data_IF_057581331151
#
_entry.id   IF_057581331151
#
_cell.length_a   1.000
_cell.length_b   1.000
_cell.length_c   1.000
_cell.angle_alpha   90.00
_cell.angle_beta   90.00
_cell.angle_gamma   90.00
#
_symmetry.space_group_name_H-M   'P 1'
#
loop_
_entity.id
_entity.type
_entity.pdbx_description
1 polymer ?
#
# COMPACT_ATOMS: atom_id res chain seq x y z
N UNK A 1 15.09 43.95 -24.08
CA UNK A 1 14.04 42.79 -24.60
C UNK A 1 14.21 41.48 -24.36
N UNK A 2 15.52 41.10 -24.52
CA UNK A 2 15.79 40.01 -23.66
C UNK A 2 15.68 39.52 -22.21
N UNK A 3 16.26 40.30 -21.62
CA UNK A 3 16.10 40.08 -19.84
C UNK A 3 14.37 40.18 -19.74
N UNK A 4 13.71 41.04 -19.99
CA UNK A 4 12.15 41.39 -19.91
C UNK A 4 11.32 39.83 -20.52
N UNK A 5 11.48 39.32 -21.39
CA UNK A 5 11.56 38.11 -21.62
C UNK A 5 11.48 37.01 -20.16
N UNK A 6 12.96 36.95 -20.49
CA UNK A 6 13.56 36.02 -18.89
C UNK A 6 12.10 35.80 -17.99
N UNK A 7 12.46 37.53 -17.63
CA UNK A 7 11.72 37.75 -16.40
C UNK A 7 10.21 37.37 -16.45
N UNK A 8 9.30 37.49 -17.33
CA UNK A 8 8.38 37.73 -17.75
C UNK A 8 7.98 35.78 -17.57
N UNK A 9 8.80 34.92 -18.28
CA UNK A 9 9.08 33.50 -18.38
C UNK A 9 9.12 33.02 -16.69
N UNK A 10 10.05 33.61 -16.46
CA UNK A 10 10.04 33.15 -14.60
C UNK A 10 8.81 33.28 -13.79
N UNK A 11 8.23 34.28 -14.27
CA UNK A 11 7.31 34.94 -13.82
C UNK A 11 5.78 34.27 -13.17
N UNK A 12 5.60 34.01 -14.98
CA UNK A 12 4.97 32.98 -15.30
C UNK A 12 4.95 31.41 -14.90
N UNK A 13 6.29 30.90 -14.78
CA UNK A 13 6.67 29.88 -14.22
C UNK A 13 6.37 29.94 -12.49
N UNK A 14 6.46 30.63 -11.70
CA UNK A 14 6.89 30.66 -10.69
C UNK A 14 4.99 31.18 -10.23
N UNK A 15 4.06 31.56 -10.94
CA UNK A 15 3.15 31.76 -10.93
C UNK A 15 2.04 30.45 -11.48
N UNK A 16 2.61 29.54 -12.38
CA UNK A 16 2.13 27.81 -12.54
C UNK A 16 2.87 27.17 -11.51
N UNK A 17 3.70 27.48 -10.44
CA UNK A 17 4.01 26.60 -9.76
C UNK A 17 3.05 26.65 -8.49
N UNK A 18 3.24 28.19 -8.04
CA UNK A 18 1.89 28.48 -6.93
C UNK A 18 0.62 28.12 -7.09
N UNK A 19 0.11 28.32 -8.35
CA UNK A 19 -1.15 27.96 -8.62
C UNK A 19 -1.33 26.41 -8.13
N UNK A 20 -0.89 25.57 -9.01
CA UNK A 20 -0.38 23.72 -9.00
C UNK A 20 -0.62 23.62 -7.41
N UNK A 21 0.09 24.21 -6.73
CA UNK A 21 0.60 23.60 -5.05
C UNK A 21 -0.98 24.33 -4.52
N UNK A 22 -1.23 25.30 -5.00
CA UNK A 22 -2.47 25.89 -4.27
C UNK A 22 -3.70 24.87 -4.71
N UNK A 23 -4.01 24.61 -6.07
CA UNK A 23 -5.24 23.09 -6.18
C UNK A 23 -5.06 22.18 -5.40
N UNK A 24 -3.50 21.52 -5.38
CA UNK A 24 -3.35 20.43 -5.13
C UNK A 24 -3.94 20.64 -3.47
N UNK A 25 -3.26 21.64 -2.54
CA UNK A 25 -3.53 21.53 -1.28
C UNK A 25 -4.78 22.02 -1.19
N UNK A 26 -5.63 22.58 -1.75
CA UNK A 26 -7.10 23.02 -1.76
C UNK A 26 -7.89 21.51 -1.96
N UNK A 27 -7.79 21.09 -2.98
CA UNK A 27 -8.54 19.88 -3.54
C UNK A 27 -8.67 18.46 -3.30
N UNK A 28 -6.98 18.20 -2.76
CA UNK A 28 -7.27 17.09 -2.56
C UNK A 28 -7.21 17.07 -1.33
N UNK A 29 -7.83 15.60 -0.94
CA UNK A 29 -8.55 15.38 0.91
C UNK A 29 -8.04 14.92 1.63
N UNK A 30 -8.40 14.97 2.83
CA UNK A 30 -8.11 14.55 3.89
C UNK A 30 -8.15 12.50 3.86
N UNK A 31 -6.91 11.71 3.86
CA UNK A 31 -6.37 10.71 3.72
C UNK A 31 -6.04 9.84 4.65
N UNK A 32 -6.57 8.28 5.10
CA UNK A 32 -5.83 7.89 5.87
C UNK A 32 -3.97 7.53 6.10
N UNK A 33 -3.52 7.72 4.78
CA UNK A 33 -2.16 7.57 3.49
C UNK A 33 -1.21 8.91 4.51
N UNK A 34 -1.77 10.10 4.48
CA UNK A 34 -1.55 11.15 5.08
C UNK A 34 -1.07 10.76 6.63
N UNK A 35 -2.03 10.26 7.22
CA UNK A 35 -1.66 9.86 8.85
C UNK A 35 -0.72 8.72 8.59
N UNK A 36 -0.58 7.81 8.38
CA UNK A 36 0.77 6.99 7.56
C UNK A 36 1.64 7.23 7.47
N UNK A 37 2.26 8.13 6.89
CA UNK A 37 3.26 9.00 6.33
C UNK A 37 3.56 10.14 7.58
N UNK A 38 2.69 10.38 8.61
CA UNK A 38 2.86 11.27 9.71
C UNK A 38 3.93 10.58 10.58
N UNK A 39 2.86 9.11 10.69
CA UNK A 39 3.63 8.43 12.23
C UNK A 39 5.29 7.77 11.34
N UNK A 40 4.64 7.31 10.05
CA UNK A 40 6.32 6.71 9.74
C UNK A 40 7.42 8.14 9.50
N UNK A 41 7.46 9.41 9.99
CA UNK A 41 7.93 10.52 9.84
C UNK A 41 8.52 10.40 11.13
N UNK A 42 7.81 9.48 12.36
CA UNK A 42 8.21 9.94 13.73
C UNK A 42 9.42 8.82 14.32
N UNK A 43 9.40 7.52 12.76
CA UNK A 43 10.90 7.07 12.59
C UNK A 43 10.72 5.78 13.81
N UNK A 44 8.99 5.86 14.60
CA UNK A 44 9.23 4.79 15.97
C UNK A 44 8.71 3.45 15.84
N UNK A 45 9.78 2.61 14.74
CA UNK A 45 9.11 1.22 14.29
C UNK A 45 10.55 1.13 13.68
N UNK A 46 10.89 -0.42 13.52
CA UNK A 46 12.29 -1.34 13.09
C UNK A 46 11.69 -2.16 11.76
N UNK A 47 10.68 -2.02 11.70
CA UNK A 47 9.77 -3.34 10.32
C UNK A 47 8.62 -2.04 9.85
N UNK A 48 8.57 -2.78 8.74
CA UNK A 48 7.65 -2.50 7.68
C UNK A 48 6.55 -3.45 7.16
N UNK A 49 5.75 -3.63 7.13
CA UNK A 49 4.52 -4.28 6.40
C UNK A 49 4.76 -2.93 5.15
N UNK A 50 4.45 -3.79 3.90
CA UNK A 50 4.20 -3.01 2.53
C UNK A 50 3.24 -4.29 2.03
N UNK A 51 2.50 -3.70 0.91
CA UNK A 51 1.64 -4.58 -0.19
C UNK A 51 0.29 -4.22 -0.52
N UNK A 52 -0.62 -4.78 -0.69
CA UNK A 52 -2.21 -4.36 -1.22
C UNK A 52 -3.09 -4.55 0.14
N UNK A 53 -4.25 -4.29 -0.07
CA UNK A 53 -5.43 -4.36 1.27
C UNK A 53 -5.49 -5.70 1.72
N UNK A 54 -4.86 -6.35 1.40
CA UNK A 54 -4.78 -7.88 2.26
C UNK A 54 -3.44 -7.80 3.32
N UNK A 55 -2.65 -7.43 3.19
CA UNK A 55 -1.64 -6.91 4.23
C UNK A 55 -2.03 -5.96 4.78
N UNK A 56 -2.60 -5.23 4.25
CA UNK A 56 -3.58 -4.09 5.03
C UNK A 56 -4.37 -4.32 6.60
N UNK A 57 -5.10 -5.08 5.84
CA UNK A 57 -6.14 -5.65 7.11
C UNK A 57 -5.68 -7.46 7.67
N UNK A 58 -4.55 -7.66 7.00
CA UNK A 58 -4.65 -9.44 7.51
C UNK A 58 -3.37 -9.13 8.39
N UNK A 59 -2.50 -8.53 8.29
CA UNK A 59 -1.16 -8.51 9.19
C UNK A 59 -0.86 -7.26 10.35
N UNK A 60 -1.02 -7.63 11.86
CA UNK A 60 -1.71 -6.86 12.54
C UNK A 60 -0.09 -6.80 13.47
N UNK A 61 0.41 -5.37 13.33
CA UNK A 61 1.74 -5.03 13.52
C UNK A 61 1.59 -5.15 15.37
N UNK A 62 0.69 -5.05 16.19
CA UNK A 62 0.50 -5.45 17.44
C UNK A 62 0.74 -6.65 17.63
N UNK A 63 0.43 -7.72 16.97
CA UNK A 63 0.93 -9.08 17.48
C UNK A 63 1.93 -9.45 16.96
N UNK A 64 2.68 -9.00 16.26
CA UNK A 64 3.82 -8.76 15.79
C UNK A 64 4.90 -8.43 16.97
N UNK A 65 4.77 -7.13 17.29
CA UNK A 65 5.53 -6.64 18.20
C UNK A 65 5.18 -7.38 19.80
N UNK A 66 3.96 -7.98 19.98
CA UNK A 66 4.05 -9.15 21.17
C UNK A 66 4.65 -10.36 20.80
N UNK A 67 4.65 -11.08 19.70
CA UNK A 67 5.51 -12.25 19.82
C UNK A 67 6.63 -11.79 19.23
N UNK A 68 7.36 -11.15 18.76
CA UNK A 68 8.55 -10.90 18.13
C UNK A 68 9.72 -9.21 19.22
N UNK A 69 9.18 -9.10 19.80
CA UNK A 69 9.61 -7.61 20.53
C UNK A 69 9.75 -6.61 19.17
N UNK A 70 9.74 -6.80 17.90
CA UNK A 70 10.04 -5.54 17.26
C UNK A 70 8.57 -4.89 16.90
N UNK A 71 8.77 -3.91 16.68
CA UNK A 71 7.61 -2.85 16.13
C UNK A 71 7.68 -2.31 14.76
N UNK A 72 6.47 -2.79 14.15
CA UNK A 72 6.30 -2.95 12.82
C UNK A 72 5.17 -1.30 12.71
N UNK A 73 5.25 -0.95 11.35
CA UNK A 73 4.23 -0.28 11.15
C UNK A 73 3.70 -0.38 9.66
N UNK A 74 2.46 -0.57 9.53
CA UNK A 74 1.86 -1.37 8.56
C UNK A 74 1.49 -0.09 7.50
N UNK A 75 2.44 -0.19 6.42
CA UNK A 75 2.09 1.16 5.45
C UNK A 75 1.54 0.26 4.40
N UNK A 76 1.25 -0.76 3.82
CA UNK A 76 0.33 -1.58 3.11
C UNK A 76 -1.19 -0.77 2.87
N UNK A 77 -1.21 -0.61 1.53
CA UNK A 77 -2.62 -0.11 1.02
C UNK A 77 -3.09 -0.53 -0.81
N UNK A 78 -4.22 -0.57 -0.69
CA UNK A 78 -4.64 -1.52 -1.62
C UNK A 78 -4.09 -0.60 -2.92
N UNK A 79 -4.25 -1.81 -3.89
CA UNK A 79 -4.15 -1.12 -5.25
C UNK A 79 -2.14 -0.26 -5.10
N UNK A 80 -1.67 -1.29 -4.12
CA UNK A 80 0.22 -1.04 -4.48
C UNK A 80 0.71 -1.63 -5.62
N UNK A 81 1.51 -1.04 -6.34
CA UNK A 81 2.45 -1.96 -6.98
C UNK A 81 4.07 -1.83 -6.54
N UNK A 82 4.54 -2.68 -6.98
CA UNK A 82 5.93 -3.30 -7.09
C UNK A 82 7.00 -1.33 -7.12
N UNK A 83 6.58 -0.52 -8.14
CA UNK A 83 7.28 0.77 -7.91
C UNK A 83 6.87 1.69 -7.10
N UNK A 84 5.46 1.55 -6.33
CA UNK A 84 4.81 2.42 -5.42
C UNK A 84 5.74 1.77 -4.14
N UNK A 85 5.67 0.55 -3.90
CA UNK A 85 6.50 0.05 -2.69
C UNK A 85 7.91 0.24 -1.91
N UNK A 86 8.76 -0.07 -3.57
CA UNK A 86 10.12 0.34 -3.65
C UNK A 86 10.14 1.72 -3.00
N UNK A 87 10.03 2.70 -3.38
CA UNK A 87 9.87 4.23 -3.04
C UNK A 87 9.32 4.49 -1.36
N UNK A 88 8.37 3.68 -1.28
CA UNK A 88 7.65 3.59 0.27
C UNK A 88 8.93 3.12 1.45
N UNK A 89 9.52 2.05 0.84
CA UNK A 89 10.34 1.23 1.58
C UNK A 89 11.97 2.14 1.60
N UNK A 90 12.17 2.41 0.73
CA UNK A 90 13.22 4.21 0.66
C UNK A 90 13.36 4.94 1.28
N UNK A 91 11.84 5.76 1.26
CA UNK A 91 11.38 6.45 2.50
C UNK A 91 11.44 6.18 3.77
N UNK A 92 10.88 5.05 3.98
CA UNK A 92 10.93 4.49 5.57
C UNK A 92 12.32 4.25 5.97
N UNK A 93 13.29 3.64 5.31
CA UNK A 93 14.56 3.16 5.40
C UNK A 93 15.67 4.93 5.67
N UNK A 94 14.67 6.31 5.00
CA UNK A 94 15.61 7.37 5.43
C UNK A 94 14.91 8.06 6.80
N UNK A 95 13.98 7.23 7.44
CA UNK A 95 13.49 7.88 9.24
C UNK A 95 13.87 6.83 9.94
N UNK A 96 14.36 5.63 10.01
CA UNK A 96 14.55 4.98 10.54
C UNK A 96 15.52 4.08 10.48
N UNK A 97 16.47 3.28 11.16
CA UNK A 97 17.38 1.88 11.38
C UNK A 97 16.21 0.54 10.96
N UNK A 98 15.80 0.65 9.50
CA UNK A 98 15.10 -0.19 9.16
C UNK A 98 15.73 -1.55 8.82
N UNK A 99 14.59 -2.81 9.57
CA UNK A 99 15.73 -3.70 9.95
C UNK A 99 14.74 -5.17 8.94
N UNK A 100 13.49 -4.83 9.02
CA UNK A 100 13.12 -6.01 8.30
C UNK A 100 11.59 -5.60 7.44
N UNK A 101 11.31 -5.67 6.33
CA UNK A 101 10.37 -5.87 5.35
C UNK A 101 9.24 -6.61 5.24
N UNK A 102 8.27 -6.61 5.33
CA UNK A 102 7.53 -8.28 5.00
C UNK A 102 6.53 -7.32 3.96
N UNK A 103 6.65 -8.34 2.82
CA UNK A 103 6.02 -7.74 1.77
C UNK A 103 4.95 -8.65 1.00
N UNK A 104 4.09 -8.14 1.35
CA UNK A 104 2.66 -9.25 0.62
C UNK A 104 2.91 -9.03 -1.06
N UNK A 105 2.72 -10.22 -1.21
CA UNK A 105 2.47 -10.00 -2.49
C UNK A 105 1.36 -10.94 -2.96
N UNK A 106 0.49 -9.97 -3.79
CA UNK A 106 -0.91 -10.04 -4.46
C UNK A 106 -0.37 -10.29 -5.95
N UNK A 107 -0.84 -11.56 -6.45
CA UNK A 107 -0.57 -12.64 -7.55
C UNK A 107 -1.16 -11.11 -8.53
N UNK A 108 -2.32 -10.81 -8.01
CA UNK A 108 -3.27 -10.01 -9.05
C UNK A 108 -2.41 -8.72 -9.52
N UNK A 109 -2.09 -8.07 -9.15
CA UNK A 109 -1.25 -6.78 -9.30
C UNK A 109 0.17 -7.13 -10.23
N UNK A 110 0.28 -8.18 -10.37
CA UNK A 110 1.40 -8.91 -11.13
C UNK A 110 1.58 -9.02 -12.42
N UNK A 111 -0.10 -8.89 -12.85
CA UNK A 111 -0.55 -9.16 -13.99
C UNK A 111 -2.00 -7.93 -14.63
N UNK A 112 -2.20 -6.80 -13.72
CA UNK A 112 -2.59 -5.75 -13.99
C UNK A 112 -1.67 -4.58 -14.36
N UNK A 113 -2.71 -3.95 -14.92
CA UNK A 113 -2.02 -2.46 -15.50
C UNK A 113 -1.90 -1.53 -14.15
N UNK A 114 -1.15 -0.60 -13.35
CA UNK A 114 -1.37 0.46 -12.52
C UNK A 114 -2.76 1.04 -12.64
N UNK A 115 -3.80 0.95 -11.75
CA UNK A 115 -5.15 1.99 -11.87
C UNK A 115 -4.75 3.22 -11.76
N UNK A 116 -5.35 3.94 -12.38
CA UNK A 116 -5.48 5.73 -12.48
C UNK A 116 -6.62 5.92 -11.30
N UNK A 117 -7.18 5.55 -10.40
CA UNK A 117 -8.22 6.05 -9.79
C UNK A 117 -7.24 6.33 -8.53
N UNK A 118 -8.15 7.20 -7.72
CA UNK A 118 -7.67 7.94 -6.33
C UNK A 118 -7.01 6.86 -5.50
N UNK A 119 -7.20 5.50 -5.05
CA UNK A 119 -6.73 4.71 -4.43
C UNK A 119 -5.01 4.16 -4.80
N UNK A 120 -4.91 3.88 -5.74
CA UNK A 120 -3.83 3.70 -6.70
C UNK A 120 -2.66 4.99 -7.12
N UNK A 121 -2.74 6.01 -7.05
CA UNK A 121 -2.35 7.18 -6.59
C UNK A 121 -2.60 8.13 -5.69
N UNK A 122 -2.43 7.37 -3.96
CA UNK A 122 -2.75 8.09 -2.84
C UNK A 122 -1.39 7.72 -2.39
N UNK A 123 -0.55 7.11 -2.12
CA UNK A 123 0.60 6.97 -1.86
C UNK A 123 1.31 7.80 -2.47
N UNK A 124 1.53 7.97 -4.07
CA UNK A 124 2.56 9.11 -4.79
C UNK A 124 2.19 10.17 -3.97
N UNK A 125 0.64 10.57 -4.19
CA UNK A 125 0.44 12.02 -3.88
C UNK A 125 0.68 12.52 -2.56
N UNK A 126 0.53 11.55 -1.54
CA UNK A 126 0.95 11.75 -0.45
C UNK A 126 2.60 11.53 0.92
N UNK A 127 3.31 11.14 -0.90
CA UNK A 127 4.90 10.90 -0.30
C UNK A 127 5.58 12.29 -0.07
N UNK A 128 6.17 12.21 0.70
CA UNK A 128 7.18 13.68 1.11
C UNK A 128 8.16 14.22 0.14
N UNK A 129 7.29 15.82 0.39
CA UNK A 129 7.85 16.46 -0.93
C UNK A 129 9.47 16.96 -0.35
N UNK A 130 9.81 15.94 -0.90
CA UNK A 130 11.50 16.13 -0.82
C UNK A 130 12.12 15.72 -1.98
N UNK A 131 13.88 15.54 -2.24
CA UNK A 131 14.58 15.57 -2.94
C UNK A 131 14.38 14.06 -3.50
N UNK A 132 13.66 13.31 -2.64
CA UNK A 132 14.04 11.81 -2.69
C UNK A 132 12.48 11.75 -3.75
N UNK A 133 11.41 12.55 -3.82
CA UNK A 133 10.21 12.80 -4.34
C UNK A 133 10.46 12.63 -6.17
N UNK A 134 11.75 13.42 -6.79
CA UNK A 134 11.95 13.55 -7.77
C UNK A 134 12.28 12.13 -8.50
N UNK A 135 12.76 11.66 -7.94
CA UNK A 135 13.34 9.80 -9.08
C UNK A 135 11.96 9.01 -8.84
N UNK A 136 10.81 9.24 -7.88
CA UNK A 136 10.07 8.65 -7.66
C UNK A 136 8.60 9.21 -8.92
N UNK A 137 8.64 10.50 -8.94
CA UNK A 137 7.90 11.35 -9.72
C UNK A 137 8.28 10.94 -11.45
N UNK A 138 9.67 10.54 -11.84
CA UNK A 138 10.01 10.50 -12.94
C UNK A 138 9.41 8.98 -13.00
N UNK A 139 9.36 7.87 -12.44
CA UNK A 139 9.56 6.69 -12.25
C UNK A 139 8.02 6.27 -12.82
N UNK A 140 7.04 7.31 -11.71
CA UNK A 140 5.69 7.51 -11.49
C UNK A 140 5.11 7.39 -13.19
N UNK A 141 5.94 8.95 -13.85
CA UNK A 141 5.71 9.84 -14.85
C UNK A 141 5.56 8.27 -16.33
N UNK A 142 6.44 7.65 -15.93
CA UNK A 142 6.37 6.43 -17.12
C UNK A 142 5.22 4.95 -17.28
N UNK A 143 4.74 4.91 -15.84
CA UNK A 143 3.76 3.88 -15.66
C UNK A 143 2.60 4.36 -15.31
N UNK A 144 2.03 5.76 -14.93
CA UNK A 144 0.65 6.32 -14.53
C UNK A 144 0.70 7.21 -15.74
N UNK A 145 -0.98 8.05 -15.59
CA UNK A 145 -1.17 9.08 -16.62
C UNK A 145 -0.38 10.65 -16.27
N UNK A 146 0.39 10.78 -16.83
CA UNK A 146 1.43 11.99 -16.67
C UNK A 146 0.57 13.15 -16.05
N UNK A 147 -0.83 13.58 -16.56
CA UNK A 147 -1.79 14.72 -15.84
C UNK A 147 -1.96 14.30 -14.31
N UNK A 148 -1.70 13.10 -13.94
CA UNK A 148 -1.80 12.72 -11.96
C UNK A 148 -0.45 12.78 -11.60
N UNK A 149 0.53 12.13 -12.69
CA UNK A 149 1.70 12.78 -12.09
C UNK A 149 2.23 14.17 -11.77
N UNK A 150 1.82 14.96 -12.38
CA UNK A 150 2.04 16.29 -12.71
C UNK A 150 1.49 17.33 -11.74
N UNK A 151 -0.03 17.00 -11.84
CA UNK A 151 -0.43 17.51 -11.26
C UNK A 151 -1.85 17.08 -10.25
N UNK A 152 -1.39 16.36 -9.13
CA UNK A 152 -2.07 15.72 -8.12
C UNK A 152 -3.24 16.36 -7.71
N UNK A 153 -4.21 17.49 -7.99
CA UNK A 153 -5.13 17.83 -8.01
C UNK A 153 -5.96 17.29 -8.91
N UNK A 154 -5.44 16.79 -10.35
CA UNK A 154 -6.02 16.38 -10.95
C UNK A 154 -7.68 15.55 -11.25
N UNK A 155 -7.10 14.57 -10.18
CA UNK A 155 -7.73 12.92 -10.26
C UNK A 155 -9.23 14.09 -9.24
N UNK A 156 -9.02 14.94 -8.24
CA UNK A 156 -10.33 15.74 -7.56
C UNK A 156 -10.59 17.24 -8.14
N UNK A 157 -10.09 17.04 -9.46
CA UNK A 157 -10.59 18.04 -9.88
C UNK A 157 -12.26 18.68 -9.44
N UNK A 158 -13.12 17.87 -9.53
CA UNK A 158 -14.77 17.99 -9.07
C UNK A 158 -14.87 18.46 -8.07
N UNK A 159 -13.43 18.04 -7.02
CA UNK A 159 -13.44 19.03 -5.67
C UNK A 159 -14.09 20.43 -5.23
N UNK A 160 -13.64 21.69 -7.20
CA UNK A 160 -13.76 22.46 -6.94
C UNK A 160 -15.02 23.16 -6.74
N UNK A 161 -16.34 22.10 -7.13
CA UNK A 161 -17.53 22.51 -6.37
C UNK A 161 -18.20 22.48 -4.88
N UNK A 162 -16.84 21.79 -4.38
CA UNK A 162 -17.19 21.50 -2.74
C UNK A 162 -16.39 22.24 -2.03
N UNK A 163 -15.61 22.89 -2.55
CA UNK A 163 -14.53 24.18 -2.14
C UNK A 163 -14.71 24.42 -0.85
N UNK A 164 -15.80 24.91 -0.39
CA UNK A 164 -16.13 24.99 1.42
C UNK A 164 -16.03 24.14 2.07
N UNK A 165 -16.36 22.93 1.96
CA UNK A 165 -16.00 21.65 2.56
C UNK A 165 -14.66 21.53 2.44
N UNK A 166 -13.99 21.56 1.79
CA UNK A 166 -12.48 21.16 1.53
C UNK A 166 -11.59 21.93 2.78
N UNK A 167 -12.29 23.52 2.75
CA UNK A 167 -11.51 24.28 3.54
C UNK A 167 -12.23 23.52 4.79
N UNK A 168 -13.11 23.75 5.08
CA UNK A 168 -13.29 23.04 6.26
C UNK A 168 -12.67 22.10 6.79
N UNK A 169 -12.79 21.12 6.13
CA UNK A 169 -12.17 19.73 6.48
C UNK A 169 -10.37 19.87 6.74
N UNK A 170 -9.56 20.87 6.11
CA UNK A 170 -8.05 21.78 6.36
C UNK A 170 -8.01 22.18 7.70
N UNK A 171 -9.25 22.91 8.04
CA UNK A 171 -9.53 23.90 9.36
C UNK A 171 -9.84 23.16 10.70
N UNK A 172 -10.55 21.64 10.66
CA UNK A 172 -10.60 20.59 11.55
C UNK A 172 -9.67 20.52 12.24
N UNK A 173 -9.74 19.94 13.64
CA UNK A 173 -8.68 19.10 13.97
C UNK A 173 -7.81 18.07 14.01
N UNK A 174 -9.19 16.86 13.36
CA UNK A 174 -8.82 15.99 12.50
C UNK A 174 -7.97 15.89 11.39
N UNK A 175 -7.77 17.01 10.82
CA UNK A 175 -6.95 17.07 9.48
C UNK A 175 -5.45 17.53 10.20
N UNK A 176 -5.61 18.41 10.92
CA UNK A 176 -4.03 18.89 11.84
C UNK A 176 -3.85 18.20 12.94
N UNK A 177 -4.29 16.97 13.03
CA UNK A 177 -3.85 15.79 14.59
C UNK A 177 -3.38 14.94 13.97
N UNK A 178 -3.64 14.63 12.29
CA UNK A 178 -3.78 13.53 11.94
C UNK A 178 -4.64 12.46 12.45
N UNK A 179 -5.62 12.70 12.88
CA UNK A 179 -6.62 11.23 13.26
C UNK A 179 -7.42 10.79 12.46
N UNK A 180 -7.65 9.42 12.57
CA UNK A 180 -8.71 8.68 11.94
C UNK A 180 -9.68 8.17 11.99
N UNK A 181 -10.31 9.18 12.75
CA UNK A 181 -11.89 9.40 13.32
C UNK A 181 -12.66 8.89 12.80
N UNK A 182 -12.47 9.65 11.15
CA UNK A 182 -13.48 9.84 10.39
C UNK A 182 -13.20 8.97 9.37
N UNK A 183 -12.56 8.19 8.95
CA UNK A 183 -12.09 6.68 8.27
C UNK A 183 -12.56 5.40 9.30
N UNK A 184 -12.80 5.26 10.52
CA UNK A 184 -13.27 4.24 11.22
C UNK A 184 -15.09 4.22 11.52
N UNK A 185 -15.61 3.27 11.42
CA UNK A 185 -17.22 3.20 11.26
C UNK A 185 -17.46 1.61 12.20
N UNK A 186 -18.55 1.11 12.34
CA UNK A 186 -19.31 -0.22 12.75
C UNK A 186 -18.39 -1.31 12.06
N UNK A 187 -17.88 -0.99 10.50
CA UNK A 187 -17.34 -1.99 9.88
C UNK A 187 -16.38 -2.11 10.15
N UNK A 188 -15.41 -1.43 9.78
CA UNK A 188 -13.54 -1.36 10.02
C UNK A 188 -13.31 0.06 11.14
N UNK A 189 -12.47 -0.71 12.20
CA UNK A 189 -11.39 0.61 12.43
C UNK A 189 -10.31 0.60 11.93
N UNK A 190 -9.41 1.89 11.60
CA UNK A 190 -8.54 2.87 11.27
C UNK A 190 -7.22 2.72 12.58
N UNK A 191 -6.13 1.96 12.61
CA UNK A 191 -5.34 2.16 13.95
C UNK A 191 -4.05 3.21 13.11
N UNK A 192 -3.27 4.04 14.27
CA UNK A 192 -2.55 4.28 13.98
C UNK A 192 -1.19 3.75 13.71
N UNK A 193 -0.69 2.57 13.41
CA UNK A 193 0.27 1.75 13.39
C UNK A 193 0.11 1.44 11.84
N UNK A 194 -1.35 1.79 11.19
CA UNK A 194 -1.44 1.59 9.84
C UNK A 194 -2.58 0.26 9.57
N UNK A 195 -2.73 -0.30 10.32
CA UNK A 195 -3.71 -1.57 10.51
C UNK A 195 -5.20 -1.24 9.97
N UNK A 196 -6.00 -1.67 9.54
CA UNK A 196 -7.19 -1.93 9.65
C UNK A 196 -8.00 -2.97 10.05
N UNK A 197 -8.71 -2.79 10.88
CA UNK A 197 -9.51 -4.00 12.09
C UNK A 197 -11.03 -3.52 11.08
N UNK A 198 -11.03 -5.10 10.73
CA UNK A 198 -12.15 -5.68 10.00
C UNK A 198 -12.97 -6.26 10.79
N UNK A 199 -14.42 -5.57 10.71
CA UNK A 199 -15.33 -6.17 12.14
C UNK A 199 -16.14 -7.08 11.65
N UNK A 200 -17.18 -7.80 12.15
CA UNK A 200 -18.17 -9.02 11.87
C UNK A 200 -18.95 -8.30 11.92
N UNK A 201 -19.59 -7.53 10.74
CA UNK A 201 -20.94 -6.97 10.45
C UNK A 201 -21.91 -7.42 9.27
N UNK A 202 -23.07 -7.31 9.31
CA UNK A 202 -23.54 -8.10 8.22
C UNK A 202 -23.14 -7.23 7.07
N UNK A 203 -23.24 -5.78 7.15
CA UNK A 203 -23.05 -4.97 5.85
C UNK A 203 -21.22 -4.80 5.63
N UNK A 204 -20.32 -5.57 6.49
CA UNK A 204 -18.75 -5.79 6.44
C UNK A 204 -19.01 -6.26 5.60
N UNK A 205 -19.45 -7.52 4.77
CA UNK A 205 -18.98 -8.81 4.02
C UNK A 205 -19.85 -8.56 2.59
N UNK A 206 -18.58 -9.01 1.56
CA UNK A 206 -19.35 -9.09 0.26
C UNK A 206 -18.30 -10.32 -0.20
N UNK A 207 -19.68 -11.56 -0.47
CA UNK A 207 -19.35 -13.00 -0.81
C UNK A 207 -19.57 -12.94 -2.11
N UNK A 208 -20.05 -11.76 -3.08
CA UNK A 208 -20.84 -11.80 -4.66
C UNK A 208 -19.33 -11.18 -5.07
N UNK A 209 -18.71 -10.52 -4.97
CA UNK A 209 -16.98 -10.08 -5.80
C UNK A 209 -16.28 -11.04 -6.16
N UNK A 210 -16.12 -11.67 -7.25
CA UNK A 210 -15.11 -12.47 -7.84
C UNK A 210 -13.68 -12.13 -7.49
N UNK A 211 -12.87 -13.13 -6.76
CA UNK A 211 -11.29 -12.28 -6.59
C UNK A 211 -10.61 -12.06 -7.79
N UNK A 212 -9.59 -11.15 -7.39
CA UNK A 212 -8.55 -10.38 -8.35
C UNK A 212 -7.65 -12.04 -9.01
N UNK A 213 -7.55 -12.33 -9.68
CA UNK A 213 -6.54 -13.43 -10.37
C UNK A 213 -5.70 -13.06 -11.05
N UNK A 214 -4.06 -14.71 -10.85
CA UNK A 214 -3.04 -14.20 -11.81
C UNK A 214 -3.59 -14.83 -12.77
N UNK A 215 -2.77 -14.46 -14.07
CA UNK A 215 -3.08 -14.82 -15.43
C UNK A 215 -0.87 -14.75 -15.74
N UNK A 216 -0.58 -16.02 -15.77
CA UNK A 216 1.23 -15.90 -16.82
C UNK A 216 1.37 -15.06 -17.45
N UNK A 217 0.19 -15.16 -18.47
CA UNK A 217 -0.11 -14.62 -20.11
C UNK A 217 0.29 -12.94 -19.96
N UNK A 218 -0.59 -12.81 -19.19
CA UNK A 218 -0.51 -11.09 -18.84
C UNK A 218 0.60 -10.54 -18.14
N UNK A 219 1.28 -10.93 -17.67
CA UNK A 219 2.21 -10.64 -16.97
C UNK A 219 3.35 -9.27 -17.20
N UNK A 220 3.13 -8.48 -15.98
CA UNK A 220 3.59 -7.03 -15.98
C UNK A 220 5.21 -7.12 -15.85
N UNK A 221 6.41 -7.09 -16.55
CA UNK A 221 7.63 -7.10 -16.66
C UNK A 221 7.58 -5.26 -15.33
N UNK A 222 7.02 -4.56 -15.56
CA UNK A 222 7.40 -3.28 -14.60
C UNK A 222 7.08 -3.95 -13.47
N UNK A 223 6.47 -4.18 -12.90
CA UNK A 223 6.62 -5.34 -11.32
C UNK A 223 7.45 -6.27 -11.34
N UNK A 224 7.99 -6.85 -12.08
CA UNK A 224 9.15 -7.69 -12.25
C UNK A 224 10.55 -6.75 -11.30
N UNK A 225 10.97 -5.31 -12.69
CA UNK A 225 11.61 -4.64 -12.37
C UNK A 225 11.64 -4.00 -11.35
N UNK A 226 10.68 -3.41 -10.61
CA UNK A 226 10.83 -2.98 -9.47
C UNK A 226 10.72 -3.30 -8.24
N UNK A 227 10.47 -4.85 -8.05
CA UNK A 227 10.80 -5.78 -7.10
C UNK A 227 12.27 -5.84 -7.16
N UNK A 228 12.74 -6.28 -8.36
CA UNK A 228 14.32 -6.38 -8.08
C UNK A 228 15.18 -5.44 -7.77
N UNK A 229 14.51 -3.96 -8.41
CA UNK A 229 15.24 -3.10 -7.70
C UNK A 229 14.94 -2.82 -6.02
N UNK A 230 13.83 -3.21 -5.48
CA UNK A 230 13.70 -2.87 -4.51
C UNK A 230 14.35 -4.46 -3.54
N UNK A 231 14.94 -5.84 -3.80
CA UNK A 231 15.15 -6.76 -3.69
C UNK A 231 17.09 -5.93 -3.06
N UNK A 232 17.48 -5.34 -4.11
CA UNK A 232 18.59 -5.63 -4.62
C UNK A 232 18.82 -4.16 -3.78
N UNK A 233 18.01 -2.86 -3.21
CA UNK A 233 18.05 -1.79 -1.96
C UNK A 233 18.01 -2.57 -0.44
N UNK A 234 17.19 -3.23 -0.48
CA UNK A 234 17.02 -4.14 0.96
C UNK A 234 18.23 -4.81 1.00
N UNK A 235 19.22 -5.39 0.58
CA UNK A 235 20.00 -6.27 0.35
C UNK A 235 21.25 -5.21 0.21
N UNK A 236 21.34 -4.25 -0.16
CA UNK A 236 22.82 -2.97 -0.10
C UNK A 236 22.44 -2.69 1.36
N UNK A 237 21.47 -2.41 1.86
CA UNK A 237 21.04 -1.65 3.17
C UNK A 237 21.14 -2.63 4.12
N UNK A 238 21.33 -4.32 4.37
CA UNK A 238 21.07 -4.97 5.34
C UNK A 238 19.65 -4.72 6.14
N UNK A 239 18.70 -4.99 5.19
CA UNK A 239 17.00 -4.80 5.21
C UNK A 239 16.92 -6.26 5.03
N UNK A 240 16.26 -7.34 6.18
CA UNK A 240 15.69 -8.40 5.50
C UNK A 240 14.37 -8.03 4.65
N UNK A 241 13.97 -8.75 3.70
CA UNK A 241 12.80 -8.66 3.01
C UNK A 241 12.38 -10.32 2.88
N UNK A 242 11.24 -10.71 3.36
CA UNK A 242 10.19 -11.29 3.67
C UNK A 242 9.45 -11.04 2.99
N UNK A 243 8.79 -11.95 1.78
CA UNK A 243 7.61 -11.99 1.39
C UNK A 243 6.67 -13.23 1.55
N UNK A 244 5.27 -12.50 1.44
CA UNK A 244 4.11 -13.81 2.04
C UNK A 244 2.91 -13.36 1.21
N UNK A 245 2.28 -14.71 0.58
CA UNK A 245 1.34 -14.65 -0.06
C UNK A 245 0.35 -14.78 0.98
N UNK A 246 -0.77 -14.12 0.95
CA UNK A 246 -1.85 -14.32 1.75
C UNK A 246 -2.60 -15.01 1.82
N UNK A 247 -3.19 -15.68 2.96
CA UNK A 247 -4.00 -16.77 2.55
C UNK A 247 -5.58 -16.22 1.75
N UNK A 248 -6.67 -17.28 1.21
CA UNK A 248 -7.43 -16.95 0.26
C UNK A 248 -8.72 -17.87 0.99
N UNK A 249 -9.89 -17.68 0.88
CA UNK A 249 -11.32 -18.88 1.04
C UNK A 249 -11.00 -20.25 0.22
N UNK A 250 -11.30 -21.15 1.46
CA UNK A 250 -11.40 -22.64 0.80
C UNK A 250 -11.79 -22.54 -0.67
N UNK A 251 -12.99 -21.94 -0.54
CA UNK A 251 -14.20 -21.56 -2.01
C UNK A 251 -13.39 -21.06 -2.94
N UNK A 252 -12.85 -19.92 -2.47
CA UNK A 252 -12.22 -19.26 -3.77
C UNK A 252 -11.15 -19.92 -4.21
N UNK A 253 -10.09 -20.69 -3.65
CA UNK A 253 -9.13 -21.63 -4.12
C UNK A 253 -9.47 -23.14 -5.14
N UNK A 254 -10.45 -22.99 -4.39
CA UNK A 254 -10.81 -24.21 -5.23
C UNK A 254 -11.94 -24.19 -6.63
N UNK A 255 -12.69 -23.15 -6.45
CA UNK A 255 -13.15 -22.04 -7.75
C UNK A 255 -12.08 -22.01 -8.90
N UNK A 256 -10.88 -21.28 -8.41
CA UNK A 256 -9.54 -20.94 -9.17
C UNK A 256 -8.50 -22.04 -8.99
N UNK A 257 -8.74 -22.46 -8.56
CA UNK A 257 -7.43 -23.55 -8.72
C UNK A 257 -6.59 -23.47 -9.56
N UNK A 258 -6.52 -23.18 -10.82
CA UNK A 258 -5.44 -23.19 -11.79
C UNK A 258 -4.56 -21.92 -12.00
N UNK A 259 -5.62 -21.19 -11.71
CA UNK A 259 -5.13 -19.56 -11.10
C UNK A 259 -4.33 -19.84 -10.30
N UNK A 260 -4.59 -19.97 -8.82
CA UNK A 260 -3.92 -19.89 -7.60
C UNK A 260 -2.65 -21.08 -7.90
N UNK A 261 -2.84 -22.53 -8.09
CA UNK A 261 -1.51 -22.93 -8.42
C UNK A 261 -0.79 -22.91 -9.56
N UNK A 262 -0.66 -22.16 -10.33
CA UNK A 262 0.18 -21.51 -11.38
C UNK A 262 0.29 -19.92 -10.81
N UNK A 263 0.12 -19.17 -9.60
CA UNK A 263 0.58 -18.48 -8.75
C UNK A 263 1.80 -18.57 -8.15
N UNK A 264 0.90 -20.05 -6.87
CA UNK A 264 2.03 -20.47 -6.48
C UNK A 264 3.34 -20.87 -6.38
N UNK A 265 3.44 -21.41 -8.27
CA UNK A 265 4.76 -22.09 -8.59
C UNK A 265 5.15 -21.41 -8.91
N UNK A 266 4.85 -20.51 -9.99
CA UNK A 266 5.57 -18.84 -10.65
C UNK A 266 6.71 -18.11 -9.56
N UNK A 267 5.91 -17.82 -8.36
CA UNK A 267 6.26 -17.48 -7.12
C UNK A 267 6.82 -17.73 -6.52
N UNK A 268 7.30 -19.18 -5.86
CA UNK A 268 7.87 -20.17 -5.41
C UNK A 268 9.54 -20.15 -6.74
N UNK A 269 9.43 -20.37 -7.42
CA UNK A 269 10.42 -20.38 -8.36
C UNK A 269 10.92 -19.44 -8.68
N UNK A 270 10.28 -17.99 -8.62
CA UNK A 270 10.74 -16.44 -8.90
C UNK A 270 11.44 -16.08 -7.85
N UNK A 271 10.94 -16.42 -6.28
CA UNK A 271 11.63 -15.53 -5.35
C UNK A 271 12.78 -16.42 -5.02
N UNK A 272 12.90 -17.82 -4.84
CA UNK A 272 13.63 -18.51 -4.64
C UNK A 272 15.19 -18.45 -5.90
N UNK A 273 14.65 -17.97 -6.73
CA UNK A 273 15.75 -17.12 -7.81
C UNK A 273 16.58 -16.40 -7.32
N UNK A 274 15.68 -15.25 -6.87
CA UNK A 274 15.58 -13.61 -5.80
C UNK A 274 16.86 -14.01 -5.21
N UNK A 275 16.92 -15.11 -3.89
CA UNK A 275 17.37 -15.61 -2.87
C UNK A 275 16.74 -14.37 -1.74
N UNK A 276 15.25 -14.68 -2.07
CA UNK A 276 13.96 -14.07 -1.03
C UNK A 276 13.03 -14.98 -0.31
N UNK A 277 13.33 -14.96 1.04
CA UNK A 277 12.38 -15.64 2.21
C UNK A 277 10.99 -15.54 1.20
N UNK A 278 10.42 -16.75 1.00
CA UNK A 278 9.11 -16.81 0.60
C UNK A 278 8.10 -17.51 1.69
N UNK A 279 7.12 -16.86 2.23
CA UNK A 279 6.12 -17.54 2.90
C UNK A 279 4.47 -17.84 1.77
N UNK A 280 4.60 -18.83 1.28
CA UNK A 280 3.01 -19.33 0.72
C UNK A 280 2.05 -19.74 2.02
N UNK A 281 1.31 -18.98 1.94
CA UNK A 281 -0.03 -19.14 3.03
C UNK A 281 -0.93 -19.60 2.32
N UNK A 282 -1.22 -18.73 0.48
CA UNK A 282 -2.44 -18.77 0.14
C UNK A 282 -3.61 -20.24 0.48
N UNK A 283 -3.15 -21.47 0.28
CA UNK A 283 -3.67 -22.81 0.46
C UNK A 283 -3.12 -23.64 1.69
N UNK A 284 -2.80 -23.28 2.69
CA UNK A 284 -1.80 -23.94 3.87
C UNK A 284 -2.68 -24.92 5.13
N UNK A 285 -1.60 -26.27 4.79
CA UNK A 285 -2.16 -26.98 5.93
C UNK A 285 -2.47 -26.99 7.62
N UNK A 286 -1.55 -25.77 7.66
CA UNK A 286 -1.04 -25.35 8.90
C UNK A 286 -2.30 -25.18 9.78
N UNK A 287 -2.56 -25.70 11.17
CA UNK A 287 -3.70 -25.87 11.93
C UNK A 287 -3.53 -23.92 12.39
N UNK A 288 -4.94 -23.95 12.25
CA UNK A 288 -5.28 -22.59 13.00
C UNK A 288 -5.56 -21.83 11.42
N UNK A 289 -4.71 -21.67 10.47
CA UNK A 289 -5.26 -20.69 9.39
C UNK A 289 -6.40 -20.67 9.00
N UNK A 290 -6.15 -19.27 8.74
CA UNK A 290 -8.01 -18.87 8.23
C UNK A 290 -8.22 -19.32 6.81
N UNK A 291 -8.92 -20.14 6.59
CA UNK A 291 -9.73 -20.58 5.39
C UNK A 291 -11.12 -20.99 5.14
N UNK A 292 -11.74 -20.97 6.05
CA UNK A 292 -13.14 -20.83 6.20
C UNK A 292 -13.48 -20.05 5.10
N UNK A 293 -14.49 -19.71 4.39
CA UNK A 293 -15.37 -18.24 3.96
C UNK A 293 -15.43 -17.11 5.22
N UNK A 294 -15.87 -17.56 6.50
CA UNK A 294 -16.42 -16.85 7.57
C UNK A 294 -15.07 -16.33 8.08
N UNK A 295 -13.80 -16.53 8.23
CA UNK A 295 -12.86 -16.10 8.25
C UNK A 295 -12.80 -14.91 7.57
N UNK A 296 -12.82 -14.58 6.34
CA UNK A 296 -12.90 -13.18 5.91
C UNK A 296 -13.99 -12.23 5.49
N UNK A 297 -13.78 -11.61 5.20
CA UNK A 297 -15.52 -10.48 4.60
C UNK A 297 -15.41 -10.89 3.05
N UNK A 298 -14.76 -11.22 2.24
CA UNK A 298 -14.99 -11.27 0.76
C UNK A 298 -14.40 -12.25 0.03
N UNK A 299 -14.60 -12.63 -1.02
CA UNK A 299 -13.71 -13.98 -1.79
C UNK A 299 -12.58 -13.31 -2.00
N UNK A 300 -12.26 -12.04 -2.12
CA UNK A 300 -10.95 -12.29 -2.33
C UNK A 300 -9.75 -12.16 -1.41
N UNK A 301 -10.48 -12.30 -0.23
CA UNK A 301 -9.12 -12.57 0.55
C UNK A 301 -9.07 -11.86 1.95
N UNK A 302 -10.11 -10.46 2.00
CA UNK A 302 -9.69 -9.80 2.93
C UNK A 302 -10.27 -10.21 4.44
N UNK A 303 -9.39 -10.35 5.26
CA UNK A 303 -9.43 -11.18 6.42
C UNK A 303 -10.53 -9.88 7.74
N UNK A 304 -11.35 -11.13 8.54
CA UNK A 304 -11.67 -10.19 9.77
C UNK A 304 -10.63 -9.70 10.71
N UNK A 305 -10.62 -9.22 11.68
CA UNK A 305 -9.39 -8.88 12.76
C UNK A 305 -9.19 -9.55 13.36
N UNK A 306 -10.31 -10.64 14.02
CA UNK A 306 -9.70 -11.93 14.67
C UNK A 306 -9.11 -13.20 13.74
N UNK A 307 -9.47 -13.33 13.29
CA UNK A 307 -8.68 -14.15 11.75
C UNK A 307 -7.33 -13.44 10.99
N UNK A 308 -7.35 -12.06 11.09
CA UNK A 308 -5.53 -11.19 10.99
C UNK A 308 -4.76 -11.54 12.15
N UNK A 309 -5.72 -11.65 13.53
CA UNK A 309 -4.64 -12.11 14.77
C UNK A 309 -4.24 -13.49 14.38
N UNK A 310 -5.18 -14.46 14.54
CA UNK A 310 -4.53 -16.02 13.98
C UNK A 310 -3.15 -15.90 13.03
N UNK A 311 -3.59 -15.21 11.62
CA UNK A 311 -2.71 -15.19 10.65
C UNK A 311 -1.69 -14.59 10.98
N UNK A 312 -1.38 -13.78 11.58
CA UNK A 312 -0.15 -12.74 12.00
C UNK A 312 0.09 -13.36 13.08
N UNK A 313 -0.49 -14.47 13.73
CA UNK A 313 0.49 -14.93 15.05
C UNK A 313 1.15 -16.43 14.35
N UNK A 314 0.75 -16.95 13.26
CA UNK A 314 1.33 -18.13 12.46
C UNK A 314 2.50 -17.36 11.53
N UNK A 315 2.06 -16.21 11.28
CA UNK A 315 3.28 -14.93 10.33
C UNK A 315 4.36 -15.16 11.46
N UNK A 316 4.16 -14.80 12.54
CA UNK A 316 5.79 -14.45 14.01
C UNK A 316 5.98 -15.19 13.98
N UNK A 317 5.59 -16.46 14.32
CA UNK A 317 6.20 -17.96 14.53
C UNK A 317 7.67 -18.00 13.45
N UNK A 318 6.74 -17.83 11.96
CA UNK A 318 7.93 -18.20 10.74
C UNK A 318 8.80 -17.64 10.91
N UNK A 319 8.36 -16.25 11.13
CA UNK A 319 9.54 -15.38 10.70
C UNK A 319 10.49 -15.04 12.15
N UNK A 320 10.25 -15.79 13.24
CA UNK A 320 11.26 -15.42 14.27
C UNK A 320 12.58 -15.97 14.59
#
# INVERSE_FOLDING_TARGET
MRNFKRFLAAVILLLFFACNIGLSWLLYPYTYTRANFHVMKEGAYEGLIVGGSHAKCGIDPEVLYTMTGKKYLNSAQGGEHSLDILYLVKEAASRTDLKTVIYEIDPAYWVDKPNQSQEYVALYHEYPQSVRKVPYALDKMLVADLRTSLFEWYLYRKEIFHIKDRIAEKSSEEYKNFSLASFSDEIQTYREDGFIARHRTEDGTDYETEPSLWNEKTYNTDEQKYFEELVSFCRENSIELITVMMPVPDTSYETYTDSYASAQDFFTDYLKSQDVLFLDCLHSDLAEMPRDLQDFCDNDGHLFEDSAVRFTGILAKAIS
#
